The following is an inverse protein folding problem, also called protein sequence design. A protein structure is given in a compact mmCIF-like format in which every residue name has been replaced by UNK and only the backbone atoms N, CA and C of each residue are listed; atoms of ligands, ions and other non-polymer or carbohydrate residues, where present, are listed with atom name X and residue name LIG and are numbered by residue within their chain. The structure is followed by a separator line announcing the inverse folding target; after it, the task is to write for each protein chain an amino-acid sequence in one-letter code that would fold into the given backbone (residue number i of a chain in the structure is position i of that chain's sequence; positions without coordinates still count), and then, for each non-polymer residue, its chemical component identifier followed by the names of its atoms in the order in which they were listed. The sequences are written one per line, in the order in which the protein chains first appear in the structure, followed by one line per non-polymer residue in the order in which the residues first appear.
data_IF_756791842039
#
_entry.id   IF_756791842039
#
_cell.length_a   1.000
_cell.length_b   1.000
_cell.length_c   1.000
_cell.angle_alpha   90.00
_cell.angle_beta   90.00
_cell.angle_gamma   90.00
#
_symmetry.space_group_name_H-M   'P 1'
#
loop_
_entity.id
_entity.type
_entity.pdbx_description
1 polymer ?
#
# COMPACT_ATOMS: atom_id res chain seq x y z
N UNK A 1 66.44 55.98 46.68
CA UNK A 1 66.96 54.65 46.89
C UNK A 1 66.54 53.32 47.39
N UNK A 2 67.14 52.49 46.46
CA UNK A 2 66.34 50.97 45.43
C UNK A 2 65.88 50.07 46.85
N UNK A 3 64.82 50.13 46.76
CA UNK A 3 64.20 48.63 47.36
C UNK A 3 63.43 47.71 45.83
N UNK A 4 63.98 46.86 45.31
CA UNK A 4 64.33 45.74 45.23
C UNK A 4 62.88 44.96 45.14
N UNK A 5 62.09 44.79 43.96
CA UNK A 5 61.07 43.47 44.15
C UNK A 5 61.44 41.79 44.13
N UNK A 6 61.23 41.39 44.59
CA UNK A 6 61.69 39.65 44.23
C UNK A 6 60.14 38.80 44.35
N UNK A 7 59.63 38.50 42.93
CA UNK A 7 58.53 37.86 42.74
C UNK A 7 58.62 36.06 43.67
N UNK A 8 57.44 35.66 43.89
CA UNK A 8 57.32 34.33 44.52
C UNK A 8 56.11 33.61 43.15
N UNK A 9 56.06 32.54 42.84
CA UNK A 9 55.32 32.00 41.84
C UNK A 9 53.83 31.55 42.05
N UNK A 10 52.52 31.75 41.56
CA UNK A 10 51.80 31.50 42.13
C UNK A 10 51.47 29.43 41.30
N UNK A 11 51.27 28.95 41.84
CA UNK A 11 51.44 27.58 41.66
C UNK A 11 49.52 27.25 41.92
N UNK A 12 48.86 27.30 41.36
CA UNK A 12 47.44 26.99 40.63
C UNK A 12 47.63 25.24 40.75
N UNK A 13 46.24 24.88 41.86
CA UNK A 13 45.76 23.48 42.25
C UNK A 13 44.80 23.43 41.04
N UNK A 14 44.66 22.61 40.01
CA UNK A 14 44.02 22.04 39.13
C UNK A 14 43.54 20.88 39.88
N UNK A 15 42.01 20.61 40.50
CA UNK A 15 41.38 19.64 41.33
C UNK A 15 40.46 19.06 40.19
N UNK A 16 40.62 17.47 40.00
CA UNK A 16 40.07 17.51 38.13
C UNK A 16 38.17 16.61 39.44
N UNK A 17 37.31 17.05 38.36
CA UNK A 17 36.43 16.74 38.29
C UNK A 17 36.05 15.86 38.11
N UNK A 18 35.85 14.29 38.88
CA UNK A 18 35.00 13.07 38.68
C UNK A 18 33.78 12.87 37.91
N UNK A 19 33.46 12.99 37.14
CA UNK A 19 32.05 12.55 36.32
C UNK A 19 32.05 10.91 37.46
N UNK A 20 30.88 11.26 38.15
CA UNK A 20 30.05 9.71 38.36
C UNK A 20 29.36 9.73 36.95
N UNK A 21 30.03 8.60 36.09
CA UNK A 21 28.98 8.00 35.03
C UNK A 21 28.17 7.34 36.25
N UNK A 22 26.84 7.89 36.22
CA UNK A 22 25.71 6.48 36.71
C UNK A 22 25.41 5.73 35.38
N UNK A 23 25.99 4.42 36.06
CA UNK A 23 25.26 3.24 35.07
C UNK A 23 23.76 3.63 34.75
N UNK A 24 23.70 3.45 33.94
CA UNK A 24 22.29 3.17 32.84
C UNK A 24 22.05 1.96 33.88
N UNK A 25 21.14 1.88 34.65
CA UNK A 25 20.47 0.57 35.43
C UNK A 25 19.86 -0.33 34.17
N UNK A 26 20.63 -1.91 34.24
CA UNK A 26 20.07 -2.51 33.80
C UNK A 26 18.64 -3.50 33.93
N UNK A 27 17.52 -2.64 33.08
CA UNK A 27 15.91 -3.37 33.16
C UNK A 27 16.50 -4.18 33.88
N UNK A 28 15.89 -4.67 35.42
CA UNK A 28 15.74 -6.31 35.71
C UNK A 28 14.64 -6.73 34.65
N UNK A 29 15.31 -7.99 33.99
CA UNK A 29 14.79 -9.07 33.52
C UNK A 29 13.14 -9.45 33.89
N UNK A 30 12.37 -9.10 33.27
CA UNK A 30 10.54 -9.00 33.80
C UNK A 30 10.76 -10.52 34.49
N UNK A 31 10.43 -10.95 35.42
CA UNK A 31 10.53 -12.01 35.91
C UNK A 31 9.25 -12.96 36.56
N UNK A 32 8.21 -12.74 35.34
CA UNK A 32 6.53 -12.91 35.99
C UNK A 32 5.86 -12.61 34.49
N UNK A 33 5.11 -13.29 33.79
CA UNK A 33 4.10 -12.53 32.92
C UNK A 33 2.45 -12.54 33.58
N UNK A 34 2.25 -11.20 33.32
CA UNK A 34 0.94 -10.71 33.90
C UNK A 34 0.89 -11.18 35.34
N UNK A 35 2.15 -10.83 35.84
CA UNK A 35 2.10 -10.99 37.44
C UNK A 35 1.94 -12.30 38.55
N UNK A 36 2.37 -13.44 37.28
CA UNK A 36 2.47 -14.68 37.61
C UNK A 36 3.60 -14.93 37.42
N UNK A 37 4.47 -16.18 38.14
CA UNK A 37 5.37 -17.06 38.18
C UNK A 37 5.49 -17.90 36.90
N UNK A 38 6.24 -17.64 36.35
CA UNK A 38 6.61 -18.70 34.91
C UNK A 38 6.61 -20.01 35.32
N UNK A 39 5.98 -21.33 34.85
CA UNK A 39 5.43 -22.37 34.86
C UNK A 39 7.00 -22.56 33.73
N UNK A 40 7.11 -21.70 32.56
CA UNK A 40 7.76 -22.17 31.29
C UNK A 40 8.63 -21.10 30.95
N UNK A 41 10.18 -21.39 31.28
CA UNK A 41 10.72 -19.91 30.37
C UNK A 41 11.63 -20.54 29.30
N UNK A 42 11.15 -19.34 27.53
CA UNK A 42 11.42 -19.86 26.99
C UNK A 42 13.34 -19.49 26.85
N UNK A 43 14.05 -20.41 25.86
CA UNK A 43 15.35 -20.33 25.46
C UNK A 43 15.78 -19.39 24.02
N UNK A 44 16.56 -18.59 24.64
CA UNK A 44 16.94 -18.08 23.15
C UNK A 44 16.92 -18.66 21.98
N UNK A 45 16.52 -18.27 21.08
CA UNK A 45 16.73 -19.44 19.52
C UNK A 45 16.24 -20.70 19.62
N UNK A 46 15.21 -21.14 20.25
CA UNK A 46 14.93 -22.03 20.21
C UNK A 46 13.11 -22.27 20.29
N UNK A 47 12.32 -23.17 19.55
CA UNK A 47 10.83 -22.76 19.73
C UNK A 47 10.36 -23.26 21.37
N UNK A 48 9.55 -22.23 21.54
CA UNK A 48 8.92 -23.29 22.70
C UNK A 48 7.97 -23.64 22.96
N UNK A 49 7.43 -24.64 23.63
CA UNK A 49 6.42 -25.12 23.33
C UNK A 49 5.57 -25.25 25.11
N UNK A 50 4.77 -25.71 25.62
CA UNK A 50 3.78 -25.98 26.61
C UNK A 50 3.30 -26.74 26.68
N UNK A 51 2.07 -26.89 27.86
CA UNK A 51 1.28 -28.37 27.97
C UNK A 51 0.30 -28.84 27.72
N UNK A 52 -0.04 -29.25 28.09
CA UNK A 52 -1.87 -29.65 27.78
C UNK A 52 -2.88 -29.13 28.46
N UNK A 53 -2.18 -28.12 29.70
CA UNK A 53 -2.74 -27.16 31.06
C UNK A 53 -2.36 -26.19 30.83
N UNK A 54 -2.98 -24.76 31.94
CA UNK A 54 -2.81 -23.76 32.02
C UNK A 54 -1.07 -23.93 32.80
N UNK A 55 -0.61 -22.91 31.74
CA UNK A 55 0.89 -22.33 31.37
C UNK A 55 1.13 -20.92 31.37
N UNK A 56 1.88 -20.51 32.23
CA UNK A 56 2.43 -19.27 32.36
C UNK A 56 3.85 -19.39 31.63
N UNK A 57 3.92 -18.67 30.28
CA UNK A 57 5.22 -18.77 29.12
C UNK A 57 5.60 -17.25 29.10
N UNK A 58 7.18 -17.61 30.02
CA UNK A 58 7.40 -16.21 29.56
C UNK A 58 9.06 -15.92 28.57
N UNK A 59 8.46 -15.36 27.43
CA UNK A 59 9.57 -14.92 26.54
C UNK A 59 11.12 -14.53 26.86
N UNK A 60 11.58 -14.11 25.73
CA UNK A 60 13.68 -13.39 25.83
C UNK A 60 12.82 -12.47 25.67
N UNK A 61 14.13 -11.56 25.53
CA UNK A 61 14.78 -9.84 24.69
C UNK A 61 14.57 -10.25 23.65
N UNK A 62 14.54 -11.59 22.67
CA UNK A 62 14.89 -11.61 21.29
C UNK A 62 13.41 -12.36 20.73
N UNK A 63 13.57 -12.54 19.70
CA UNK A 63 12.51 -13.42 19.24
C UNK A 63 12.38 -14.61 18.91
N UNK A 64 10.76 -14.92 19.97
CA UNK A 64 10.56 -16.10 20.24
C UNK A 64 9.45 -17.05 19.07
N UNK A 65 9.45 -18.16 19.30
CA UNK A 65 8.73 -18.64 18.53
C UNK A 65 7.64 -19.59 20.22
N UNK A 66 6.76 -19.66 20.60
CA UNK A 66 6.22 -19.60 21.52
C UNK A 66 4.64 -20.34 20.96
N UNK A 67 4.44 -21.73 21.52
CA UNK A 67 3.10 -22.39 21.66
C UNK A 67 2.49 -22.67 22.98
N UNK A 68 1.43 -21.91 23.08
CA UNK A 68 0.77 -22.24 24.42
C UNK A 68 0.25 -24.04 24.64
N UNK A 69 0.02 -24.42 23.60
CA UNK A 69 -0.63 -26.13 23.63
C UNK A 69 -1.96 -25.93 23.88
N UNK A 70 -2.56 -27.00 24.75
CA UNK A 70 -3.84 -26.56 25.05
C UNK A 70 -3.88 -26.26 26.90
N UNK A 71 -4.69 -25.62 27.04
CA UNK A 71 -5.52 -25.14 28.36
C UNK A 71 -5.75 -23.34 28.65
N UNK A 72 -5.79 -22.79 29.40
CA UNK A 72 -5.67 -21.36 29.62
C UNK A 72 -4.83 -21.15 29.64
N UNK A 73 -3.66 -20.57 28.83
CA UNK A 73 -2.51 -20.05 28.58
C UNK A 73 -2.00 -18.79 29.22
N UNK A 74 -1.32 -18.33 29.60
CA UNK A 74 -0.62 -16.81 29.97
C UNK A 74 0.66 -16.91 29.19
N UNK A 75 0.52 -16.14 28.13
CA UNK A 75 1.88 -16.24 27.27
C UNK A 75 2.47 -14.40 27.29
N UNK A 76 3.86 -14.21 27.68
CA UNK A 76 4.21 -13.10 27.07
C UNK A 76 5.41 -12.99 26.68
N UNK A 77 5.45 -12.25 25.33
CA UNK A 77 6.65 -12.34 24.56
C UNK A 77 7.66 -11.45 24.93
N UNK A 78 7.87 -10.28 25.79
CA UNK A 78 8.88 -9.19 25.79
C UNK A 78 9.14 -8.39 24.98
N UNK A 79 10.39 -8.84 24.63
CA UNK A 79 10.95 -7.48 23.52
C UNK A 79 11.62 -8.66 22.22
N UNK A 80 11.29 -7.87 21.18
CA UNK A 80 11.54 -8.04 19.73
C UNK A 80 10.75 -9.30 19.25
N UNK A 81 10.58 -9.47 17.56
CA UNK A 81 9.53 -10.23 17.00
C UNK A 81 9.86 -11.35 17.94
N UNK A 82 7.98 -11.56 18.16
CA UNK A 82 7.69 -13.01 18.71
C UNK A 82 6.42 -13.68 17.69
N UNK A 83 6.21 -14.97 18.03
CA UNK A 83 5.65 -15.29 17.23
C UNK A 83 4.99 -16.42 18.35
N UNK A 84 3.19 -15.80 19.10
CA UNK A 84 2.87 -16.78 20.50
C UNK A 84 1.91 -17.54 19.35
N UNK A 85 1.73 -18.34 20.10
CA UNK A 85 0.40 -19.29 19.11
C UNK A 85 -0.54 -19.26 21.16
N UNK A 86 -0.95 -19.43 21.26
CA UNK A 86 -2.23 -19.71 22.12
C UNK A 86 -2.44 -21.31 22.67
N UNK A 87 -3.35 -21.29 21.22
CA UNK A 87 -4.00 -22.56 20.79
C UNK A 87 -5.51 -22.66 21.33
N UNK A 88 -5.96 -24.20 21.69
CA UNK A 88 -7.18 -23.85 22.44
C UNK A 88 -7.88 -24.20 23.70
N UNK A 89 -8.25 -23.26 23.90
CA UNK A 89 -8.32 -22.62 25.32
C UNK A 89 -8.74 -21.27 25.73
N UNK A 90 -9.00 -20.17 26.60
CA UNK A 90 -9.07 -19.21 26.76
C UNK A 90 -7.68 -18.42 27.51
N UNK A 91 -7.24 -17.96 26.38
CA UNK A 91 -5.54 -18.17 26.20
C UNK A 91 -5.38 -16.09 26.67
N UNK A 92 -3.81 -15.79 27.17
CA UNK A 92 -3.80 -14.31 27.47
C UNK A 92 -2.61 -14.74 26.84
N UNK A 93 -2.73 -13.84 25.94
CA UNK A 93 -1.28 -13.33 24.61
C UNK A 93 -0.58 -12.03 24.71
N UNK A 94 0.60 -11.60 25.29
CA UNK A 94 1.16 -10.33 25.23
C UNK A 94 2.16 -9.93 24.49
N UNK A 95 2.29 -9.60 23.42
CA UNK A 95 3.38 -9.53 22.21
C UNK A 95 4.65 -8.70 23.25
N UNK A 96 4.28 -7.24 23.61
CA UNK A 96 5.15 -6.50 24.44
C UNK A 96 5.41 -5.42 23.55
N UNK A 97 7.06 -5.01 24.21
CA UNK A 97 7.62 -4.16 23.04
C UNK A 97 8.81 -4.34 21.86
N UNK A 98 9.03 -3.47 20.73
CA UNK A 98 9.38 -3.83 19.83
C UNK A 98 10.80 -3.16 19.83
N UNK A 99 11.93 -3.30 21.24
CA UNK A 99 12.93 -2.36 21.29
C UNK A 99 13.89 -1.75 20.38
N UNK A 100 13.84 -0.79 20.16
CA UNK A 100 14.91 0.20 19.40
C UNK A 100 14.96 -0.47 17.79
N UNK A 101 15.10 0.03 16.65
CA UNK A 101 15.32 0.13 15.35
C UNK A 101 17.02 -0.72 15.17
N UNK A 102 17.23 -2.21 14.53
CA UNK A 102 18.29 -2.89 14.05
C UNK A 102 18.23 -2.60 12.50
N UNK A 103 19.18 -1.55 12.20
CA UNK A 103 19.34 -0.98 10.79
C UNK A 103 19.13 -2.49 9.85
N UNK A 104 18.93 -3.38 9.78
CA UNK A 104 18.71 -4.19 9.02
C UNK A 104 16.77 -4.11 8.28
N UNK A 105 17.07 -4.04 7.27
CA UNK A 105 15.34 -3.73 6.20
C UNK A 105 14.63 -5.20 6.55
N UNK A 106 14.79 -5.21 7.81
CA UNK A 106 13.50 -6.45 8.50
C UNK A 106 12.81 -5.78 9.45
N UNK A 107 11.80 -5.04 9.39
CA UNK A 107 10.85 -4.74 10.92
C UNK A 107 9.91 -5.73 10.29
N UNK A 108 9.80 -6.90 10.87
CA UNK A 108 8.83 -7.63 11.48
C UNK A 108 8.12 -7.50 12.83
N UNK A 109 6.83 -6.99 13.34
CA UNK A 109 6.54 -6.65 14.10
C UNK A 109 6.05 -8.49 14.48
N UNK A 110 5.32 -8.60 16.15
CA UNK A 110 4.83 -9.49 16.60
C UNK A 110 3.76 -10.06 15.97
N UNK A 111 3.33 -11.79 15.90
CA UNK A 111 2.21 -12.33 15.42
C UNK A 111 1.71 -13.18 16.50
N UNK A 112 0.85 -12.67 16.61
CA UNK A 112 -0.21 -13.25 17.87
C UNK A 112 -1.35 -14.13 17.55
N UNK A 113 -1.30 -15.48 17.52
CA UNK A 113 -2.78 -16.14 17.11
C UNK A 113 -3.06 -17.05 18.29
N UNK A 114 -4.05 -16.23 18.42
CA UNK A 114 -5.06 -16.45 19.83
C UNK A 114 -5.71 -18.15 19.78
N UNK A 115 -6.10 -18.41 18.85
CA UNK A 115 -6.92 -19.95 18.46
C UNK A 115 -8.21 -20.11 18.88
N UNK A 116 -8.51 -21.23 19.27
CA UNK A 116 -10.27 -21.43 19.76
C UNK A 116 -10.42 -21.06 21.18
N UNK A 117 -10.73 -20.37 21.38
CA UNK A 117 -11.53 -19.89 23.24
C UNK A 117 -11.67 -18.47 23.21
N UNK A 118 -12.01 -18.12 24.42
CA UNK A 118 -12.34 -16.50 24.73
C UNK A 118 -10.97 -15.99 25.24
N UNK A 119 -10.29 -15.19 24.35
CA UNK A 119 -8.80 -14.83 24.35
C UNK A 119 -8.77 -13.65 24.75
N UNK A 120 -7.80 -13.08 25.09
CA UNK A 120 -7.33 -11.70 25.69
C UNK A 120 -6.02 -11.78 25.10
N UNK A 121 -5.88 -10.48 23.84
CA UNK A 121 -5.02 -10.33 22.94
C UNK A 121 -4.15 -9.04 23.53
N UNK A 122 -3.39 -8.41 23.83
CA UNK A 122 -2.39 -7.51 23.97
C UNK A 122 -1.47 -7.25 22.79
N UNK A 123 -1.39 -6.63 21.59
CA UNK A 123 -0.55 -6.66 20.52
C UNK A 123 0.97 -6.26 21.30
N UNK A 124 0.73 -5.25 22.26
CA UNK A 124 2.12 -4.46 22.41
C UNK A 124 1.83 -2.79 21.88
N UNK A 125 2.99 -2.04 22.32
CA UNK A 125 2.47 -0.83 21.87
C UNK A 125 4.14 -0.05 21.84
N UNK A 126 4.38 0.08 20.04
CA UNK A 126 5.72 0.09 19.32
C UNK A 126 5.55 1.32 19.04
N UNK A 127 5.95 2.89 20.04
CA UNK A 127 6.18 3.97 19.59
C UNK A 127 6.67 4.52 18.50
N UNK A 128 7.83 3.69 17.89
CA UNK A 128 8.82 4.45 16.77
C UNK A 128 8.67 3.97 15.25
N UNK A 129 7.16 2.58 15.54
CA UNK A 129 6.38 2.04 14.20
C UNK A 129 5.80 3.76 13.57
N UNK A 130 5.03 4.28 14.12
CA UNK A 130 4.42 5.61 13.82
C UNK A 130 5.59 7.12 12.85
N UNK A 131 7.35 6.73 12.63
CA UNK A 131 8.16 7.40 11.90
C UNK A 131 8.55 6.35 10.75
N UNK A 132 7.88 5.10 10.51
CA UNK A 132 8.55 4.52 9.35
C UNK A 132 7.91 5.09 7.89
N UNK A 133 8.63 4.75 6.87
CA UNK A 133 8.30 5.49 5.50
C UNK A 133 6.73 5.35 4.92
N UNK A 134 7.08 5.94 4.53
CA UNK A 134 5.42 6.49 3.37
C UNK A 134 5.24 5.45 2.07
N UNK A 135 6.15 4.67 2.54
CA UNK A 135 6.47 2.93 1.58
C UNK A 135 5.70 2.19 2.47
N UNK A 136 5.14 1.79 3.34
CA UNK A 136 4.18 0.99 4.29
C UNK A 136 4.10 -0.02 3.85
N UNK A 137 5.61 -0.50 4.06
CA UNK A 137 5.85 -2.41 3.74
C UNK A 137 5.05 -2.80 4.76
N UNK A 138 3.76 -3.69 4.41
CA UNK A 138 3.14 -4.70 5.25
C UNK A 138 3.62 -5.58 6.23
N UNK A 139 4.83 -5.46 6.74
CA UNK A 139 5.67 -6.05 7.87
C UNK A 139 5.64 -5.25 8.98
N UNK A 140 5.40 -4.40 8.84
CA UNK A 140 6.08 -3.23 10.34
C UNK A 140 5.38 -2.69 11.18
N UNK A 141 4.60 -3.82 11.56
CA UNK A 141 3.53 -3.83 12.90
C UNK A 141 2.92 -5.38 13.40
N UNK A 142 2.47 -5.03 14.71
CA UNK A 142 1.81 -6.40 15.57
C UNK A 142 0.84 -6.48 14.50
N UNK A 143 0.64 -8.24 14.88
CA UNK A 143 -0.72 -8.28 13.88
C UNK A 143 -1.38 -9.67 14.81
N UNK A 144 -2.67 -9.91 15.42
CA UNK A 144 -3.62 -10.44 15.21
C UNK A 144 -4.02 -11.36 14.01
N UNK A 145 -3.37 -13.09 13.78
CA UNK A 145 -3.90 -13.74 12.65
C UNK A 145 -5.03 -14.74 13.29
N UNK A 146 -5.84 -14.81 12.41
CA UNK A 146 -6.31 -15.90 12.32
C UNK A 146 -6.67 -16.31 11.30
N UNK A 147 -5.43 -16.77 10.56
CA UNK A 147 -5.51 -17.39 9.26
C UNK A 147 -5.94 -19.04 9.06
N UNK A 148 -5.13 -19.73 9.84
CA UNK A 148 -5.89 -20.83 10.53
C UNK A 148 -6.83 -21.38 11.20
N UNK A 149 -7.78 -20.08 11.16
CA UNK A 149 -9.01 -20.91 11.87
C UNK A 149 -9.99 -21.25 10.37
N UNK A 150 -11.36 -22.38 11.46
CA UNK A 150 -11.48 -23.35 10.31
C UNK A 150 -13.26 -22.97 9.58
N UNK A 151 -13.25 -21.53 10.27
CA UNK A 151 -14.24 -20.46 9.58
C UNK A 151 -14.34 -19.37 9.01
N UNK A 152 -15.49 -18.60 9.21
CA UNK A 152 -14.94 -17.03 8.84
C UNK A 152 -14.74 -16.26 10.41
N UNK A 153 -13.94 -15.00 10.29
CA UNK A 153 -13.74 -14.42 11.34
C UNK A 153 -14.48 -12.66 11.42
N UNK A 154 -15.11 -12.54 12.13
CA UNK A 154 -15.17 -10.94 12.71
C UNK A 154 -14.03 -10.26 13.37
N UNK A 155 -13.12 -9.56 12.88
CA UNK A 155 -12.02 -8.82 13.87
C UNK A 155 -12.68 -7.37 13.99
N UNK A 156 -12.60 -6.41 14.63
CA UNK A 156 -12.87 -5.36 15.10
C UNK A 156 -12.30 -4.22 15.86
N UNK A 157 -11.07 -3.61 15.59
CA UNK A 157 -10.58 -3.15 16.77
C UNK A 157 -11.14 -1.99 17.42
N UNK A 158 -11.75 -1.13 16.51
CA UNK A 158 -12.72 -0.22 17.04
C UNK A 158 -13.83 -0.40 18.21
N UNK A 159 -14.00 -2.05 18.64
CA UNK A 159 -14.28 -2.07 19.64
C UNK A 159 -13.68 -3.00 20.34
N UNK A 160 -12.23 -3.47 19.85
CA UNK A 160 -11.58 -4.76 20.54
C UNK A 160 -11.98 -5.99 20.91
N UNK A 161 -12.66 -6.38 19.75
CA UNK A 161 -13.40 -7.88 19.92
C UNK A 161 -13.15 -8.81 18.64
N UNK A 162 -12.64 -10.01 18.56
CA UNK A 162 -13.16 -10.70 17.47
C UNK A 162 -13.96 -11.49 17.88
N UNK A 163 -14.29 -12.17 16.47
CA UNK A 163 -15.09 -13.47 16.86
C UNK A 163 -15.25 -14.47 15.43
N UNK A 164 -15.23 -15.84 15.66
CA UNK A 164 -15.15 -17.11 14.86
C UNK A 164 -14.77 -18.35 15.35
N UNK A 165 -13.39 -18.30 16.41
CA UNK A 165 -12.92 -19.55 16.54
C UNK A 165 -13.54 -18.86 18.52
N UNK A 166 -13.76 -17.90 18.75
CA UNK A 166 -14.33 -17.74 20.30
C UNK A 166 -14.83 -16.23 20.52
N UNK A 167 -14.95 -15.66 21.80
CA UNK A 167 -15.03 -14.44 21.77
C UNK A 167 -13.78 -13.65 22.35
N UNK A 168 -12.87 -13.09 21.43
CA UNK A 168 -11.98 -12.52 22.03
C UNK A 168 -11.95 -11.23 22.28
N UNK A 169 -10.68 -10.47 22.95
CA UNK A 169 -11.07 -9.14 23.48
C UNK A 169 -9.56 -8.66 22.97
N UNK A 170 -9.39 -7.89 21.96
CA UNK A 170 -7.96 -7.25 21.84
C UNK A 170 -7.71 -5.70 22.01
N UNK A 171 -6.62 -5.78 23.14
CA UNK A 171 -6.27 -4.20 23.59
C UNK A 171 -5.55 -3.42 22.53
N UNK A 172 -5.55 -3.03 21.47
CA UNK A 172 -5.55 -2.24 20.30
C UNK A 172 -4.33 -1.55 20.15
N UNK A 173 -3.52 -1.25 20.26
CA UNK A 173 -2.43 -0.20 19.88
C UNK A 173 -2.75 0.97 19.33
N UNK A 174 -2.59 2.41 20.34
CA UNK A 174 -2.77 3.32 19.55
C UNK A 174 -2.04 3.65 18.41
N UNK A 175 -0.96 3.33 17.77
CA UNK A 175 0.01 3.83 16.98
C UNK A 175 -0.29 2.99 15.46
N UNK A 176 -0.70 1.54 15.49
CA UNK A 176 -0.92 0.70 14.76
C UNK A 176 -1.12 -0.25 14.51
N UNK A 177 -1.87 -1.53 14.67
CA UNK A 177 -1.95 -2.88 14.06
C UNK A 177 -2.06 -3.54 13.23
N UNK A 178 -2.50 -4.70 13.32
CA UNK A 178 -2.96 -5.03 11.87
C UNK A 178 -3.64 -6.56 12.18
N UNK A 179 -4.42 -7.26 11.17
CA UNK A 179 -5.24 -8.31 11.55
C UNK A 179 -4.96 -9.11 9.85
N UNK A 180 -4.51 -10.53 10.34
CA UNK A 180 -4.68 -11.69 9.60
C UNK A 180 -6.32 -12.01 9.26
N UNK A 181 -6.87 -12.23 8.54
CA UNK A 181 -7.95 -13.04 8.15
C UNK A 181 -7.59 -14.46 7.64
N UNK A 182 -9.03 -15.11 7.46
CA UNK A 182 -9.15 -16.43 6.94
C UNK A 182 -9.11 -16.39 5.64
N UNK A 183 -9.56 -17.98 4.79
CA UNK A 183 -9.55 -18.49 3.80
C UNK A 183 -11.14 -18.35 3.18
N UNK A 184 -11.84 -17.65 4.15
CA UNK A 184 -13.24 -17.39 4.05
C UNK A 184 -13.65 -15.81 4.07
N UNK A 185 -14.96 -15.62 3.74
CA UNK A 185 -15.92 -14.83 3.59
C UNK A 185 -15.80 -13.57 5.56
N UNK A 186 -14.87 -12.69 5.40
CA UNK A 186 -14.61 -11.91 6.66
C UNK A 186 -15.09 -10.32 6.85
N UNK A 187 -15.23 -10.51 8.00
CA UNK A 187 -15.38 -9.00 8.46
C UNK A 187 -14.15 -8.19 9.34
N UNK A 188 -13.46 -7.56 8.66
CA UNK A 188 -12.12 -6.92 9.02
C UNK A 188 -12.53 -5.64 9.68
N UNK A 189 -12.15 -4.58 10.40
CA UNK A 189 -12.62 -3.50 10.97
C UNK A 189 -11.05 -2.68 12.13
N UNK A 190 -10.54 -1.72 10.84
CA UNK A 190 -9.26 -1.61 11.55
C UNK A 190 -10.09 -0.31 12.85
N UNK A 191 -8.75 0.33 13.12
CA UNK A 191 -8.45 1.27 14.60
C UNK A 191 -9.02 2.80 13.76
N UNK A 192 -8.68 3.55 14.33
CA UNK A 192 -8.31 4.70 13.58
C UNK A 192 -6.90 5.38 13.84
N UNK A 193 -6.25 4.06 13.77
CA UNK A 193 -4.75 4.89 13.58
C UNK A 193 -4.20 3.92 12.69
N UNK A 194 -2.87 3.50 12.12
CA UNK A 194 -2.54 3.03 10.46
C UNK A 194 -2.38 1.43 11.05
N UNK A 195 -3.91 0.71 10.27
CA UNK A 195 -4.21 -0.72 10.78
C UNK A 195 -2.98 -1.48 9.07
N UNK A 196 -2.32 -2.17 9.03
CA UNK A 196 -2.27 -3.41 7.79
C UNK A 196 -3.29 -4.63 7.99
N UNK A 197 -3.96 -4.47 7.34
CA UNK A 197 -5.15 -5.37 7.22
C UNK A 197 -4.81 -6.57 5.83
N UNK A 198 -5.35 -7.68 5.86
CA UNK A 198 -5.05 -8.75 5.41
C UNK A 198 -6.37 -9.75 5.04
N UNK A 199 -6.90 -10.03 4.15
CA UNK A 199 -8.22 -10.33 3.88
C UNK A 199 -7.71 -12.11 4.24
N UNK A 200 -7.41 -12.57 2.76
CA UNK A 200 -6.43 -13.82 2.72
C UNK A 200 -7.43 -14.21 1.68
N UNK A 201 -8.44 -15.00 1.86
CA UNK A 201 -9.29 -15.36 0.58
C UNK A 201 -10.82 -15.28 1.02
N UNK A 202 -11.40 -15.41 -0.15
CA UNK A 202 -13.31 -15.54 0.22
C UNK A 202 -13.54 -13.74 0.31
N UNK A 203 -14.77 -13.85 0.28
CA UNK A 203 -15.36 -12.39 -0.09
C UNK A 203 -15.20 -11.60 0.95
N UNK A 204 -14.61 -10.58 1.04
CA UNK A 204 -13.80 -10.43 2.56
C UNK A 204 -14.71 -8.71 2.47
N UNK A 205 -14.66 -8.05 3.60
CA UNK A 205 -15.61 -6.77 4.09
C UNK A 205 -14.23 -6.08 5.01
N UNK A 206 -13.49 -5.14 4.45
CA UNK A 206 -12.46 -4.36 4.67
C UNK A 206 -12.98 -2.76 5.18
N UNK A 207 -12.67 -2.69 6.36
CA UNK A 207 -12.94 -1.26 6.91
C UNK A 207 -11.70 -0.28 7.59
N UNK A 208 -11.04 0.28 6.86
CA UNK A 208 -9.77 0.47 7.47
C UNK A 208 -10.05 1.74 8.33
N UNK A 209 -10.92 2.81 8.47
CA UNK A 209 -11.12 3.59 9.11
C UNK A 209 -10.48 4.65 8.70
N UNK A 210 -9.86 5.27 9.71
CA UNK A 210 -8.64 6.42 9.79
C UNK A 210 -7.49 5.81 10.01
N UNK A 211 -6.34 6.36 9.87
CA UNK A 211 -5.23 6.80 9.63
C UNK A 211 -4.64 6.55 7.98
N UNK A 212 -3.20 6.33 8.11
CA UNK A 212 -2.45 5.51 7.12
C UNK A 212 -2.95 4.32 6.51
N UNK A 213 -3.67 3.55 6.24
CA UNK A 213 -3.74 2.23 6.06
C UNK A 213 -3.11 1.26 4.95
N UNK A 214 -2.99 0.24 4.97
CA UNK A 214 -2.02 -0.76 3.97
C UNK A 214 -3.47 -1.97 4.08
N UNK A 215 -3.96 -1.62 3.15
CA UNK A 215 -5.16 -2.79 3.16
C UNK A 215 -4.79 -3.66 1.75
N UNK A 216 -4.89 -5.10 2.28
CA UNK A 216 -4.41 -6.37 0.86
C UNK A 216 -5.80 -7.49 1.57
N UNK A 217 -6.66 -7.29 0.87
CA UNK A 217 -7.92 -8.26 0.94
C UNK A 217 -7.41 -9.75 0.14
N UNK A 218 -6.65 -9.55 -0.76
CA UNK A 218 -6.84 -11.11 -1.69
C UNK A 218 -5.03 -11.16 -1.19
N UNK A 219 -4.60 -11.14 -0.13
CA UNK A 219 -3.02 -11.10 -0.19
C UNK A 219 -2.61 -12.73 1.12
N UNK A 220 -1.35 -13.38 0.38
CA UNK A 220 -1.50 -14.15 0.90
C UNK A 220 0.10 -14.96 0.70
N UNK A 221 1.10 -14.29 1.95
CA UNK A 221 2.32 -14.30 1.89
C UNK A 221 3.72 -13.95 2.63
N UNK A 222 4.49 -14.35 2.91
CA UNK A 222 5.38 -13.32 4.18
C UNK A 222 6.24 -12.29 3.27
N UNK A 223 6.51 -12.51 1.86
CA UNK A 223 7.39 -11.48 1.12
C UNK A 223 6.89 -10.94 -0.03
N UNK A 224 6.93 -9.81 -0.67
CA UNK A 224 7.46 -9.01 -1.83
C UNK A 224 5.31 -8.78 -2.50
N UNK A 225 4.92 -7.47 -2.63
CA UNK A 225 3.94 -7.06 -2.94
C UNK A 225 3.20 -7.69 -4.26
N UNK A 226 3.98 -8.67 -4.51
CA UNK A 226 3.53 -9.22 -5.89
C UNK A 226 3.85 -11.04 -6.23
N UNK A 227 3.29 -11.63 -4.84
CA UNK A 227 2.87 -12.82 -5.22
C UNK A 227 1.61 -13.69 -4.35
N UNK A 228 0.26 -14.27 -4.85
CA UNK A 228 -0.72 -14.75 -4.88
C UNK A 228 -0.28 -15.99 -4.41
N UNK A 229 -0.72 -16.27 -3.49
CA UNK A 229 -0.72 -17.91 -3.08
C UNK A 229 -1.92 -18.79 -3.82
N UNK A 230 -1.46 -19.51 -4.77
CA UNK A 230 -2.04 -20.24 -5.82
C UNK A 230 -3.21 -21.01 -5.02
N UNK A 231 -3.33 -21.23 -3.71
CA UNK A 231 -3.97 -22.67 -2.85
C UNK A 231 -5.30 -21.72 -2.45
N UNK A 232 -5.50 -20.37 -2.41
CA UNK A 232 -6.18 -19.97 -1.81
C UNK A 232 -7.06 -19.42 -3.24
N UNK A 233 -8.33 -19.32 -3.14
CA UNK A 233 -9.25 -18.68 -4.17
C UNK A 233 -9.48 -17.30 -3.86
N UNK A 234 -9.40 -16.30 -4.92
CA UNK A 234 -9.38 -14.89 -4.93
C UNK A 234 -10.58 -14.73 -4.66
N UNK A 235 -11.49 -13.79 -3.82
CA UNK A 235 -12.43 -12.89 -3.32
C UNK A 235 -13.15 -12.01 -3.95
N UNK A 236 -14.10 -11.64 -4.00
CA UNK A 236 -15.06 -10.55 -4.61
C UNK A 236 -15.10 -9.65 -3.64
N UNK A 237 -13.77 -8.51 -3.02
CA UNK A 237 -13.98 -8.09 -1.91
C UNK A 237 -14.84 -6.91 -2.23
N UNK A 238 -15.15 -5.88 -1.27
CA UNK A 238 -15.63 -5.02 -0.66
C UNK A 238 -14.44 -4.29 0.62
N UNK A 239 -13.54 -2.89 0.04
CA UNK A 239 -12.95 -2.26 1.21
C UNK A 239 -13.03 -1.12 0.77
N UNK A 240 -13.45 -0.22 1.89
CA UNK A 240 -13.40 1.34 2.46
C UNK A 240 -11.86 1.27 3.28
N UNK A 241 -11.39 2.41 2.23
CA UNK A 241 -10.03 2.64 3.36
C UNK A 241 -10.25 3.33 4.58
N UNK A 242 -10.66 4.76 4.48
CA UNK A 242 -11.29 5.79 4.77
C UNK A 242 -11.21 7.17 4.86
N UNK A 243 -9.80 7.44 6.20
CA UNK A 243 -9.43 8.70 6.39
C UNK A 243 -8.27 8.60 6.24
N UNK A 244 -7.31 9.16 5.30
CA UNK A 244 -5.86 9.11 5.34
C UNK A 244 -4.89 9.02 4.43
N UNK A 245 -3.87 8.64 4.28
CA UNK A 245 -3.24 8.57 2.94
C UNK A 245 -3.19 6.95 2.62
N UNK A 246 -3.92 6.28 2.10
CA UNK A 246 -3.96 4.47 2.62
C UNK A 246 -3.45 4.12 1.03
N UNK A 247 -3.12 2.82 1.24
CA UNK A 247 -2.40 1.79 0.14
C UNK A 247 -3.39 0.55 0.36
N UNK A 248 -4.32 0.68 -1.24
CA UNK A 248 -5.06 -0.56 -0.92
C UNK A 248 -4.55 -1.57 -2.55
N UNK A 249 -4.16 -2.40 -1.98
CA UNK A 249 -4.30 -3.63 -2.70
C UNK A 249 -5.12 -4.83 -3.43
N UNK A 250 -6.23 -4.33 -3.90
CA UNK A 250 -6.95 -5.54 -4.19
C UNK A 250 -6.61 -6.55 -4.93
N UNK A 251 -5.83 -6.49 -6.48
CA UNK A 251 -5.44 -7.55 -7.12
C UNK A 251 -6.42 -8.33 -7.57
N UNK A 252 -6.61 -9.63 -7.16
CA UNK A 252 -7.38 -10.60 -8.06
C UNK A 252 -8.78 -9.90 -7.97
N UNK A 253 -9.88 -11.31 -7.53
CA UNK A 253 -11.50 -10.75 -7.70
C UNK A 253 -11.97 -9.95 -8.46
N UNK A 254 -13.63 -9.52 -8.09
CA UNK A 254 -13.72 -8.29 -8.82
C UNK A 254 -14.16 -7.42 -7.61
N UNK A 255 -13.33 -6.72 -7.12
CA UNK A 255 -13.66 -5.88 -5.97
C UNK A 255 -13.95 -4.75 -6.05
N UNK A 256 -14.42 -4.05 -5.09
CA UNK A 256 -15.13 -2.58 -5.18
C UNK A 256 -14.81 -2.16 -3.78
N UNK A 257 -13.39 -1.38 -4.59
CA UNK A 257 -12.30 -0.47 -3.39
C UNK A 257 -13.16 1.17 -3.26
N UNK A 258 -12.98 1.57 -2.38
CA UNK A 258 -13.22 3.04 -2.21
C UNK A 258 -12.16 3.36 -1.01
N UNK A 259 -11.37 4.68 -1.61
CA UNK A 259 -10.39 5.02 -0.88
C UNK A 259 -11.24 6.31 0.37
N UNK A 260 -11.71 6.76 -0.23
CA UNK A 260 -12.33 8.04 0.59
C UNK A 260 -12.37 9.35 0.92
N UNK A 261 -11.65 9.57 2.13
CA UNK A 261 -11.06 10.96 2.42
C UNK A 261 -9.57 10.81 2.33
N UNK A 262 -8.49 11.49 1.56
CA UNK A 262 -7.33 11.73 1.24
C UNK A 262 -6.47 11.45 0.54
N UNK A 263 -5.37 10.57 0.25
CA UNK A 263 -4.80 10.79 -0.60
C UNK A 263 -4.47 9.13 -1.09
N UNK A 264 -5.07 8.75 -2.00
CA UNK A 264 -4.72 7.07 -1.76
C UNK A 264 -3.95 6.85 -3.10
N UNK A 265 -3.49 5.01 -2.74
CA UNK A 265 -3.20 4.66 -3.35
C UNK A 265 -3.52 3.17 -4.07
N UNK A 266 -4.46 3.34 -5.24
CA UNK A 266 -5.16 2.26 -5.40
C UNK A 266 -4.87 1.18 -6.62
N UNK A 267 -4.34 -0.12 -6.25
CA UNK A 267 -3.77 -0.72 -7.13
C UNK A 267 -4.97 -2.13 -7.58
N UNK A 268 -5.69 -2.25 -8.30
CA UNK A 268 -6.48 -2.94 -9.17
C UNK A 268 -6.33 -3.94 -10.27
N UNK A 269 -6.38 -5.65 -10.36
CA UNK A 269 -5.25 -6.18 -11.49
C UNK A 269 -6.76 -6.83 -12.40
N UNK A 270 -7.14 -7.37 -13.52
CA UNK A 270 -7.71 -7.16 -14.40
C UNK A 270 -8.67 -8.46 -14.22
N UNK A 271 -10.35 -8.28 -13.43
CA UNK A 271 -11.45 -8.88 -13.46
C UNK A 271 -12.52 -8.32 -13.60
N UNK A 272 -12.80 -6.72 -13.51
CA UNK A 272 -13.85 -6.05 -13.29
C UNK A 272 -14.04 -5.60 -12.29
N UNK A 273 -13.07 -4.80 -11.48
CA UNK A 273 -13.06 -4.45 -10.44
C UNK A 273 -13.55 -3.14 -10.35
N UNK A 274 -14.01 -2.61 -9.37
CA UNK A 274 -14.30 -0.64 -9.24
C UNK A 274 -13.61 -0.20 -8.30
N UNK A 275 -12.65 0.70 -8.96
CA UNK A 275 -11.85 1.57 -7.71
C UNK A 275 -12.18 3.08 -7.54
N UNK A 276 -12.31 3.55 -6.45
CA UNK A 276 -13.06 4.33 -6.26
C UNK A 276 -11.99 5.53 -5.62
N UNK A 277 -11.61 6.46 -5.76
CA UNK A 277 -10.43 7.10 -4.91
C UNK A 277 -11.86 8.22 -3.80
N UNK A 278 -12.02 9.06 -4.06
CA UNK A 278 -13.19 10.00 -3.46
C UNK A 278 -12.60 11.27 -2.93
N UNK A 279 -12.19 11.63 -2.00
CA UNK A 279 -11.82 13.30 -1.90
C UNK A 279 -9.93 13.53 -1.34
N UNK A 280 -9.77 14.08 -2.63
CA UNK A 280 -8.08 14.26 -2.56
C UNK A 280 -7.38 14.07 -3.43
N UNK A 281 -6.41 13.67 -3.78
CA UNK A 281 -5.03 13.23 -4.43
C UNK A 281 -4.79 12.17 -4.93
N UNK A 282 -5.37 11.34 -5.44
CA UNK A 282 -5.29 9.61 -5.58
C UNK A 282 -4.74 9.34 -6.67
N UNK A 283 -3.93 8.58 -6.77
CA UNK A 283 -3.53 7.77 -7.71
C UNK A 283 -3.74 6.34 -8.23
N UNK A 284 -4.24 5.99 -8.96
CA UNK A 284 -4.42 4.83 -9.54
C UNK A 284 -3.62 3.91 -10.73
N UNK A 285 -3.37 2.38 -9.99
CA UNK A 285 -2.92 1.42 -11.28
C UNK A 285 -3.78 0.64 -11.82
N UNK A 286 -4.64 0.78 -12.56
CA UNK A 286 -5.99 -0.10 -13.07
C UNK A 286 -5.50 -1.04 -14.43
N UNK A 287 -5.53 -2.23 -13.88
CA UNK A 287 -5.87 -3.45 -14.85
C UNK A 287 -6.31 -3.38 -16.25
N UNK A 288 -6.73 -4.46 -17.12
CA UNK A 288 -7.27 -4.38 -18.05
C UNK A 288 -8.85 -4.78 -17.30
N UNK A 289 -10.22 -3.97 -17.50
CA UNK A 289 -11.47 -3.99 -17.33
C UNK A 289 -11.56 -3.86 -15.57
N UNK A 290 -10.30 -2.97 -15.10
CA UNK A 290 -10.82 -2.08 -13.66
C UNK A 290 -11.45 -1.36 -14.14
N UNK A 291 -12.42 -0.96 -13.27
CA UNK A 291 -13.37 0.76 -13.53
C UNK A 291 -12.66 1.56 -12.79
N UNK A 292 -12.57 3.24 -12.73
CA UNK A 292 -11.74 3.96 -12.10
C UNK A 292 -12.78 5.13 -11.90
N UNK A 293 -12.61 5.38 -10.73
CA UNK A 293 -13.51 6.76 -10.69
C UNK A 293 -12.57 7.30 -9.61
N UNK A 294 -12.34 8.55 -10.06
CA UNK A 294 -11.40 9.12 -9.55
C UNK A 294 -11.56 10.29 -7.80
N UNK A 295 -12.64 11.07 -8.36
CA UNK A 295 -13.38 11.45 -7.64
C UNK A 295 -12.96 13.09 -7.30
N UNK A 296 -13.54 13.81 -6.11
CA UNK A 296 -12.91 14.86 -6.27
C UNK A 296 -11.12 15.28 -6.21
N UNK A 297 -10.93 16.07 -6.81
CA UNK A 297 -9.29 16.60 -6.32
C UNK A 297 -8.34 16.43 -7.87
N UNK A 298 -7.39 16.40 -7.13
CA UNK A 298 -5.84 16.15 -8.43
C UNK A 298 -5.38 14.97 -8.42
N UNK A 299 -6.13 13.43 -9.33
CA UNK A 299 -5.94 12.42 -9.46
C UNK A 299 -5.03 11.99 -10.35
N UNK A 300 -4.10 10.91 -10.24
CA UNK A 300 -3.57 10.24 -11.63
C UNK A 300 -3.57 8.91 -11.91
N UNK A 301 -4.62 8.70 -12.73
CA UNK A 301 -4.88 7.56 -13.38
C UNK A 301 -4.57 6.89 -14.45
N UNK A 302 -3.69 5.57 -14.22
CA UNK A 302 -3.07 4.57 -14.92
C UNK A 302 -4.03 3.51 -15.28
N UNK A 303 -4.42 3.74 -16.30
CA UNK A 303 -5.51 2.52 -16.76
C UNK A 303 -4.67 1.81 -17.98
N UNK A 304 -5.32 0.60 -17.85
CA UNK A 304 -5.23 -0.48 -19.15
C UNK A 304 -6.16 -0.50 -20.05
N UNK A 305 -5.89 -0.42 -21.59
CA UNK A 305 -6.61 -0.48 -22.58
C UNK A 305 -6.81 -1.99 -23.08
N UNK A 306 -7.21 -3.14 -22.79
CA UNK A 306 -6.99 -3.90 -23.36
C UNK A 306 -8.17 -4.80 -24.41
N UNK A 307 -8.35 -5.98 -24.63
CA UNK A 307 -9.19 -6.29 -25.55
C UNK A 307 -10.40 -6.61 -25.20
N UNK A 308 -10.99 -6.24 -24.49
CA UNK A 308 -12.46 -6.88 -24.07
C UNK A 308 -12.78 -5.37 -24.21
N UNK A 309 -14.67 -4.97 -24.07
CA UNK A 309 -15.16 -3.93 -23.32
C UNK A 309 -15.30 -3.93 -21.91
N UNK A 310 -16.11 -2.81 -21.65
CA UNK A 310 -16.74 -2.90 -20.27
C UNK A 310 -16.02 -2.40 -19.06
N UNK A 311 -15.09 -1.31 -19.08
CA UNK A 311 -14.90 -0.42 -18.17
C UNK A 311 -14.80 0.87 -18.69
N UNK A 312 -14.85 1.54 -17.16
CA UNK A 312 -14.65 3.48 -17.28
C UNK A 312 -13.61 3.85 -16.38
N UNK A 313 -13.11 4.96 -17.12
CA UNK A 313 -12.50 5.76 -16.06
C UNK A 313 -12.93 6.96 -16.64
N UNK A 314 -13.57 7.68 -14.86
CA UNK A 314 -14.35 8.91 -14.57
C UNK A 314 -12.81 9.83 -13.71
N UNK A 315 -12.53 10.59 -14.12
CA UNK A 315 -11.29 11.28 -13.11
C UNK A 315 -12.26 12.12 -12.42
N UNK A 316 -13.62 12.44 -12.66
CA UNK A 316 -14.46 12.85 -11.44
C UNK A 316 -13.83 14.47 -11.78
N UNK A 317 -14.22 15.28 -10.87
CA UNK A 317 -13.92 16.95 -10.95
C UNK A 317 -12.26 17.30 -10.61
N UNK A 318 -11.73 17.84 -11.14
CA UNK A 318 -10.21 18.04 -10.64
C UNK A 318 -9.33 18.90 -11.60
N UNK A 319 -8.17 18.42 -11.44
CA UNK A 319 -7.04 18.86 -12.40
C UNK A 319 -6.28 17.56 -12.86
N UNK A 320 -6.99 16.58 -13.29
CA UNK A 320 -6.71 15.37 -13.13
C UNK A 320 -5.93 14.77 -14.76
N UNK A 321 -4.64 14.11 -14.13
CA UNK A 321 -4.19 13.58 -15.72
C UNK A 321 -4.84 11.45 -15.75
N UNK A 322 -4.91 11.22 -16.70
CA UNK A 322 -5.38 10.05 -16.83
C UNK A 322 -4.15 9.47 -18.15
N UNK A 323 -3.65 8.36 -17.55
CA UNK A 323 -2.76 7.70 -18.54
C UNK A 323 -3.18 6.53 -19.33
N UNK A 324 -3.50 5.97 -20.08
CA UNK A 324 -4.01 4.90 -20.85
C UNK A 324 -3.07 4.24 -21.54
N UNK A 325 -2.74 3.18 -21.27
CA UNK A 325 -1.43 2.05 -21.94
C UNK A 325 -2.52 0.79 -22.30
N UNK A 326 -2.19 0.92 -23.75
CA UNK A 326 -2.81 -0.75 -24.39
C UNK A 326 -1.24 -1.47 -23.83
N UNK A 327 -1.30 -2.76 -23.89
CA UNK A 327 -0.81 -3.50 -23.35
C UNK A 327 0.57 -4.61 -24.71
N UNK A 328 1.55 -4.61 -24.54
CA UNK A 328 2.09 -5.45 -25.58
C UNK A 328 1.88 -6.81 -25.75
N UNK A 329 1.63 -7.55 -24.72
CA UNK A 329 0.79 -8.65 -24.79
C UNK A 329 -0.57 -9.13 -25.62
N UNK A 330 -1.54 -8.05 -25.07
CA UNK A 330 -2.52 -8.19 -26.57
C UNK A 330 -3.10 -7.53 -27.49
N UNK A 331 -1.30 -6.94 -27.91
CA UNK A 331 -1.46 -5.79 -29.12
C UNK A 331 -2.02 -6.77 -30.29
N UNK A 332 -2.62 -6.57 -31.69
CA UNK A 332 -2.55 -6.64 -32.60
C UNK A 332 -2.14 -5.66 -33.65
N UNK A 333 -1.03 -5.71 -34.26
CA UNK A 333 -0.19 -4.64 -34.95
C UNK A 333 -1.21 -4.14 -36.44
N UNK A 334 -2.27 -4.81 -36.65
CA UNK A 334 -3.25 -4.34 -37.74
C UNK A 334 -3.78 -3.11 -37.32
N UNK A 335 -4.36 -3.56 -35.63
CA UNK A 335 -4.84 -2.51 -35.05
C UNK A 335 -5.16 -1.17 -35.09
N UNK A 336 -6.61 -0.33 -35.63
CA UNK A 336 -6.74 1.45 -35.60
C UNK A 336 -7.44 1.85 -34.57
N UNK A 337 -6.64 2.47 -33.87
CA UNK A 337 -7.11 2.75 -32.95
C UNK A 337 -7.12 4.12 -33.06
N UNK A 338 -8.61 5.12 -32.22
CA UNK A 338 -9.19 5.86 -32.54
C UNK A 338 -9.70 6.61 -30.82
N UNK A 339 -8.57 8.01 -30.41
CA UNK A 339 -9.00 8.59 -29.67
C UNK A 339 -9.33 9.99 -29.84
N UNK A 340 -10.61 9.65 -29.34
CA UNK A 340 -11.77 11.24 -29.53
C UNK A 340 -11.96 11.30 -28.34
N UNK A 341 -10.85 12.87 -27.42
CA UNK A 341 -11.14 14.02 -26.78
C UNK A 341 -12.99 14.15 -26.34
N UNK A 342 -12.97 15.00 -27.81
CA UNK A 342 -14.51 15.35 -27.26
C UNK A 342 -15.70 14.54 -27.31
N UNK A 343 -15.33 13.30 -27.39
CA UNK A 343 -16.77 12.17 -27.54
C UNK A 343 -16.36 10.88 -26.44
N UNK A 344 -15.13 11.33 -25.53
CA UNK A 344 -14.82 10.66 -24.33
C UNK A 344 -15.17 9.21 -24.51
N UNK A 345 -14.12 9.21 -25.34
CA UNK A 345 -13.92 7.46 -26.13
C UNK A 345 -13.17 7.02 -27.06
N UNK A 346 -12.61 5.81 -26.60
CA UNK A 346 -11.14 5.27 -27.51
C UNK A 346 -12.07 4.10 -28.37
N UNK A 347 -11.47 3.60 -29.50
CA UNK A 347 -12.26 2.81 -29.76
C UNK A 347 -11.18 2.32 -30.73
N UNK A 348 -10.86 0.85 -30.83
CA UNK A 348 -9.81 0.26 -31.93
C UNK A 348 -11.00 -0.74 -32.92
N UNK A 349 -10.61 -0.29 -34.07
CA UNK A 349 -10.67 -0.82 -35.50
C UNK A 349 -12.77 -0.63 -35.55
N UNK A 350 -12.75 0.41 -34.93
CA UNK A 350 -14.43 1.31 -35.31
C UNK A 350 -15.19 0.31 -33.99
N UNK A 351 -14.75 -0.45 -32.83
CA UNK A 351 -15.74 -1.08 -31.82
C UNK A 351 -14.78 -0.66 -30.72
N UNK A 352 -15.86 0.55 -30.08
CA UNK A 352 -15.61 0.46 -28.85
C UNK A 352 -15.20 0.12 -27.66
N UNK A 353 -14.00 1.06 -26.90
CA UNK A 353 -12.99 -0.19 -25.87
C UNK A 353 -13.26 0.72 -24.67
N UNK A 354 -12.79 1.94 -24.48
CA UNK A 354 -12.57 2.40 -23.35
C UNK A 354 -13.57 3.80 -23.52
N UNK A 355 -14.33 4.34 -22.21
CA UNK A 355 -15.21 5.91 -22.17
C UNK A 355 -14.41 5.79 -21.02
N UNK A 356 -13.96 6.98 -21.38
CA UNK A 356 -13.43 8.19 -20.10
C UNK A 356 -13.98 9.72 -20.26
N UNK A 357 -13.80 10.36 -18.93
CA UNK A 357 -14.57 11.30 -18.74
C UNK A 357 -13.61 12.32 -17.70
N UNK A 358 -13.57 13.69 -17.15
CA UNK A 358 -12.81 14.32 -16.38
C UNK A 358 -11.53 14.68 -17.01
N UNK A 359 -10.78 14.29 -17.61
CA UNK A 359 -9.17 14.30 -17.55
C UNK A 359 -9.00 15.30 -18.39
N UNK A 360 -8.06 16.03 -17.37
CA UNK A 360 -7.25 17.54 -17.97
C UNK A 360 -6.21 17.57 -18.60
N UNK A 361 -5.51 16.06 -18.51
CA UNK A 361 -4.43 15.82 -18.87
C UNK A 361 -4.07 14.46 -19.65
N UNK A 362 -4.62 14.38 -20.44
CA UNK A 362 -5.07 13.06 -21.10
C UNK A 362 -3.18 12.22 -22.22
N UNK A 363 -3.07 11.32 -21.39
CA UNK A 363 -2.04 10.92 -22.11
C UNK A 363 -2.67 9.27 -22.65
N UNK A 364 -1.99 8.90 -24.15
CA UNK A 364 -2.50 7.49 -24.23
C UNK A 364 -1.15 6.49 -24.85
N UNK A 365 -0.64 5.78 -24.63
CA UNK A 365 0.68 5.10 -25.04
C UNK A 365 -0.23 3.49 -25.66
N UNK A 366 0.70 2.99 -27.01
CA UNK A 366 0.37 1.37 -27.18
C UNK A 366 1.66 1.29 -28.27
N UNK A 367 1.82 0.01 -28.07
CA UNK A 367 3.25 -0.66 -28.34
C UNK A 367 4.02 -0.57 -30.16
N UNK A 368 2.89 -0.30 -30.79
CA UNK A 368 2.84 -0.91 -32.35
C UNK A 368 1.55 -0.22 -33.16
N UNK A 369 1.32 -0.46 -34.26
CA UNK A 369 -0.17 0.09 -34.78
C UNK A 369 -0.21 1.29 -35.81
N UNK A 370 -1.64 1.80 -35.70
CA UNK A 370 -1.99 2.96 -36.12
C UNK A 370 -2.71 3.89 -35.08
N UNK A 371 -2.56 4.96 -35.11
CA UNK A 371 -3.40 5.32 -33.89
C UNK A 371 -4.03 7.66 -34.78
N UNK A 372 -4.89 7.10 -34.50
CA UNK A 372 -5.49 8.75 -34.70
C UNK A 372 -6.26 9.25 -33.40
N UNK A 373 -5.73 9.99 -32.96
CA UNK A 373 -5.61 11.51 -31.55
C UNK A 373 -6.51 12.65 -32.15
N UNK A 374 -7.79 13.03 -31.64
CA UNK A 374 -8.50 14.01 -31.88
C UNK A 374 -8.59 14.36 -30.32
N UNK A 375 -7.52 15.80 -30.32
CA UNK A 375 -7.58 16.45 -28.81
C UNK A 375 -8.98 17.34 -28.67
N UNK A 376 -9.26 17.63 -27.90
CA UNK A 376 -10.43 18.79 -27.21
C UNK A 376 -10.00 20.52 -27.35
N UNK A 377 -10.37 21.02 -26.16
CA UNK A 377 -10.10 22.10 -26.63
C UNK A 377 -9.30 22.95 -24.95
N UNK A 378 -8.60 21.76 -24.61
CA UNK A 378 -7.53 21.96 -23.11
C UNK A 378 -6.20 21.75 -23.75
N UNK A 379 -5.83 21.26 -22.32
CA UNK A 379 -4.61 21.06 -22.73
C UNK A 379 -3.96 19.16 -22.93
N UNK A 380 -3.83 18.96 -24.13
CA UNK A 380 -3.53 17.37 -24.86
C UNK A 380 -2.51 17.10 -24.97
N UNK A 381 -2.07 15.97 -23.85
CA UNK A 381 -0.35 14.98 -24.41
C UNK A 381 -0.57 14.38 -24.70
N UNK A 382 -0.21 13.72 -26.34
CA UNK A 382 0.30 12.65 -27.04
C UNK A 382 1.00 12.40 -26.75
N UNK A 383 1.67 10.99 -25.70
CA UNK A 383 2.82 10.20 -26.01
C UNK A 383 2.93 9.12 -26.70
N UNK A 384 2.66 8.91 -27.96
CA UNK A 384 2.26 7.89 -28.59
C UNK A 384 3.61 6.65 -29.12
N UNK A 385 4.21 6.03 -28.19
CA UNK A 385 5.40 5.23 -28.37
C UNK A 385 5.88 5.18 -29.83
N UNK A 386 7.68 4.69 -29.64
CA UNK A 386 8.04 5.06 -30.80
C UNK A 386 7.81 3.95 -32.21
N UNK A 387 7.10 2.67 -32.43
CA UNK A 387 6.28 2.01 -33.60
C UNK A 387 4.94 2.49 -33.67
N UNK A 388 3.98 3.11 -33.26
CA UNK A 388 3.31 3.88 -34.40
C UNK A 388 3.11 4.67 -35.44
N UNK A 389 2.05 4.45 -36.37
CA UNK A 389 1.81 5.61 -37.60
C UNK A 389 0.65 6.49 -36.71
N UNK A 390 1.19 7.56 -36.69
CA UNK A 390 0.23 8.69 -35.90
C UNK A 390 -0.72 9.93 -36.72
N UNK A 391 -1.66 9.94 -36.79
CA UNK A 391 -2.25 11.36 -36.91
C UNK A 391 -2.95 11.46 -35.99
N UNK A 392 -2.42 13.00 -35.11
CA UNK A 392 -2.96 13.44 -33.84
C UNK A 392 -3.55 15.27 -34.54
N UNK A 393 -4.38 15.49 -33.90
CA UNK A 393 -4.61 16.86 -33.77
C UNK A 393 -5.37 17.36 -32.53
N UNK A 394 -4.48 18.29 -32.41
CA UNK A 394 -4.88 18.85 -31.35
C UNK A 394 -6.11 19.55 -30.79
N UNK A 395 -5.82 20.42 -32.04
CA UNK A 395 -7.53 21.21 -31.95
C UNK A 395 -7.11 22.84 -31.38
N UNK A 396 -7.81 22.76 -29.72
CA UNK A 396 -7.44 24.24 -29.54
C UNK A 396 -7.14 24.18 -28.06
N UNK A 397 -6.37 24.86 -27.35
CA UNK A 397 -5.53 24.90 -26.71
C UNK A 397 -4.23 24.87 -26.54
N UNK A 398 -3.20 24.27 -25.29
CA UNK A 398 -2.34 24.20 -25.60
C UNK A 398 -1.32 22.51 -25.67
N UNK A 399 -1.03 22.04 -26.72
CA UNK A 399 -1.17 20.52 -27.27
C UNK A 399 0.25 20.12 -26.97
N UNK A 400 0.58 19.05 -26.37
CA UNK A 400 2.38 18.17 -26.87
C UNK A 400 2.22 17.21 -27.34
N UNK A 401 2.15 17.12 -28.78
CA UNK A 401 2.20 15.86 -29.39
C UNK A 401 3.30 15.38 -30.17
N UNK A 402 3.71 14.23 -29.76
CA UNK A 402 4.94 13.35 -30.11
C UNK A 402 4.76 11.90 -30.73
N UNK A 403 5.51 12.41 -32.48
CA UNK A 403 5.47 11.41 -32.99
C UNK A 403 6.24 10.06 -32.63
N UNK A 404 6.43 9.62 -33.40
CA UNK A 404 7.16 8.00 -33.42
C UNK A 404 8.64 7.69 -34.42
N UNK A 405 8.53 6.59 -34.87
CA UNK A 405 9.64 6.07 -35.59
C UNK A 405 9.14 6.28 -37.00
N UNK A 406 7.80 6.07 -37.84
CA UNK A 406 7.05 6.13 -38.87
C UNK A 406 6.67 7.78 -39.02
N UNK A 407 6.38 7.41 -40.87
CA UNK A 407 5.92 8.76 -41.15
C UNK A 407 4.82 9.13 -40.56
N UNK A 408 4.42 10.54 -39.32
CA UNK A 408 3.43 11.22 -39.26
C UNK A 408 2.78 12.07 -39.27
N UNK A 409 1.78 12.37 -38.88
CA UNK A 409 0.68 13.98 -38.95
C UNK A 409 0.58 14.42 -37.72
N UNK A 410 1.38 15.52 -37.35
CA UNK A 410 0.98 15.95 -36.32
C UNK A 410 0.56 17.86 -36.47
N UNK A 411 -0.74 17.65 -35.73
CA UNK A 411 -1.49 19.50 -36.20
C UNK A 411 -1.84 19.78 -35.12
N UNK A 412 -1.01 20.78 -34.45
CA UNK A 412 -0.92 21.85 -32.87
C UNK A 412 -2.80 22.25 -33.34
N UNK A 413 -2.68 23.10 -33.95
CA UNK A 413 -4.04 23.91 -34.42
C UNK A 413 -4.16 25.37 -33.34
N UNK A 414 -5.38 25.65 -33.35
CA UNK A 414 -4.85 27.07 -32.59
C UNK A 414 -4.31 26.99 -30.90
N UNK A 415 -3.47 27.94 -30.69
CA UNK A 415 -2.75 27.22 -29.53
C UNK A 415 -1.49 27.90 -29.40
N UNK A 416 -0.52 27.07 -27.81
CA UNK A 416 0.29 26.99 -28.14
C UNK A 416 0.95 25.62 -28.16
N UNK A 417 1.31 25.03 -29.26
CA UNK A 417 1.65 23.92 -29.33
C UNK A 417 3.15 23.55 -29.36
N UNK A 418 3.44 22.44 -29.00
CA UNK A 418 4.63 21.66 -28.81
C UNK A 418 4.24 20.32 -29.94
N UNK A 419 5.20 20.23 -31.17
CA UNK A 419 5.29 19.13 -31.61
C UNK A 419 6.41 18.78 -32.28
N UNK A 420 6.65 17.38 -31.95
CA UNK A 420 7.57 16.57 -32.32
C UNK A 420 7.47 15.34 -32.59
N UNK A 421 8.29 15.51 -34.09
CA UNK A 421 8.46 13.85 -35.35
C UNK A 421 8.67 13.08 -34.70
N UNK A 422 10.09 13.13 -34.17
CA UNK A 422 10.81 12.15 -33.39
C UNK A 422 11.87 11.64 -35.00
N UNK A 423 11.35 10.36 -35.19
CA UNK A 423 11.90 9.93 -36.32
C UNK A 423 10.86 9.22 -37.64
N UNK A 424 11.47 9.84 -38.57
CA UNK A 424 10.98 9.40 -39.82
C UNK A 424 10.21 10.27 -40.49
N UNK A 425 9.88 10.73 -41.97
CA UNK A 425 9.36 11.82 -42.32
C UNK A 425 7.87 12.24 -42.19
N UNK A 426 8.03 13.25 -41.01
CA UNK A 426 6.81 13.74 -40.23
C UNK A 426 6.59 15.09 -40.78
N UNK A 427 5.15 15.02 -40.89
CA UNK A 427 4.28 16.37 -41.37
C UNK A 427 4.31 17.31 -39.77
N UNK A 428 4.25 18.26 -39.79
CA UNK A 428 3.90 19.47 -38.84
C UNK A 428 3.16 20.20 -38.72
N UNK A 429 2.03 20.72 -38.27
CA UNK A 429 1.29 22.11 -38.75
C UNK A 429 1.12 22.64 -37.77
N UNK A 430 0.73 23.67 -37.88
CA UNK A 430 0.31 24.76 -36.92
C UNK A 430 0.88 24.45 -35.57
N UNK A 431 2.25 24.37 -35.52
CA UNK A 431 2.77 24.44 -34.01
C UNK A 431 3.64 25.40 -33.91
N UNK A 432 3.97 26.18 -32.31
CA UNK A 432 5.19 27.53 -32.14
C UNK A 432 6.16 26.62 -32.27
N UNK A 433 6.07 25.60 -31.15
CA UNK A 433 7.65 24.74 -30.93
C UNK A 433 7.75 23.14 -32.08
N UNK A 434 8.25 23.43 -33.00
CA UNK A 434 8.17 22.33 -34.12
C UNK A 434 9.91 21.52 -33.93
N UNK A 435 10.00 20.19 -33.62
CA UNK A 435 11.43 19.79 -33.47
C UNK A 435 11.06 18.43 -34.51
N UNK A 436 11.46 17.71 -35.22
CA UNK A 436 11.86 16.75 -36.08
C UNK A 436 10.66 16.75 -37.25
N UNK A 437 10.47 17.89 -37.97
CA UNK A 437 9.09 17.37 -38.65
C UNK A 437 9.73 18.26 -39.76
N UNK A 438 9.26 17.79 -41.13
CA UNK A 438 9.08 18.69 -42.09
C UNK A 438 7.75 19.76 -41.63
N UNK A 439 7.99 21.05 -41.72
CA UNK A 439 7.42 22.41 -41.61
C UNK A 439 6.95 22.40 -43.23
N UNK A 440 5.40 22.56 -43.23
CA UNK A 440 4.88 23.72 -43.79
C UNK A 440 3.87 24.21 -43.50
N UNK A 441 4.45 25.54 -43.71
CA UNK A 441 3.94 27.18 -42.95
C UNK A 441 2.60 27.26 -43.97
#
# INVERSE_FOLDING_TARGET
MRRTHALVPLIALVAPLGIVMGAAGSAAAETTCDGKDPTVVAVAGTPTTGTAGDDVILGTALGDVIDGGAGNDTICGLDGRDTLIGGPGNDRLFGGLDGEYFSDDSYEGDLLVPGPGDDHVDLGDDPQSAGGSADGGPGDYDRVSYRDAAGPVAVDFSTGRATGEGTDTIAVPPYSGGIVGTAFDDVLVGSDARDTIQGGGGDDRIFGRGGDDTLEPDRVGPRTMQQHDPTLAPGDDVVRAGGGADYVFSRLGRDRVLGEEGQDVLFGEGRGSDLGGGDGKDYFEAGDRVSVHGGGGRDEINAVVGRRKGHEVDAGPGRDVVRLTAPKATFDPGTRWVVDVPREKITADGRKRLVYQGAEDLSFSAPRGRLTFHGGAGQDSLYAGANLRIKAFGRQGRDNLVGGRFADLLDGGPGRDILRGDAGRDRCLNGETVRQCEVRR
#
